data_IF_353222465006
#
_entry.id   IF_353222465006
#
_cell.length_a   1.000
_cell.length_b   1.000
_cell.length_c   1.000
_cell.angle_alpha   90.00
_cell.angle_beta   90.00
_cell.angle_gamma   90.00
#
_symmetry.space_group_name_H-M   'P 1'
#
loop_
_entity.id
_entity.type
_entity.pdbx_description
1 polymer ?
#
# COMPACT_ATOMS: atom_id res chain seq x y z
N UNK A 1 14.99 40.73 -32.22
CA UNK A 1 15.93 39.44 -31.91
C UNK A 1 14.35 38.98 -30.63
N UNK A 2 13.26 38.07 -31.17
CA UNK A 2 12.53 37.54 -30.74
C UNK A 2 13.33 36.41 -30.17
N UNK A 3 13.12 35.93 -28.97
CA UNK A 3 13.72 34.63 -28.34
C UNK A 3 12.50 33.95 -28.76
N UNK A 4 13.13 32.73 -29.08
CA UNK A 4 12.02 31.76 -29.09
C UNK A 4 11.71 30.82 -27.47
N UNK A 5 10.62 31.44 -27.21
CA UNK A 5 10.05 31.24 -25.91
C UNK A 5 9.51 29.29 -25.77
N UNK A 6 9.66 29.17 -27.12
CA UNK A 6 8.68 27.49 -27.27
C UNK A 6 9.91 26.06 -26.96
N UNK A 7 11.45 26.44 -26.68
CA UNK A 7 12.08 25.89 -26.44
C UNK A 7 12.22 24.87 -25.31
N UNK A 8 11.15 24.84 -24.45
CA UNK A 8 11.02 24.28 -23.43
C UNK A 8 10.20 22.50 -23.55
N UNK A 9 11.47 22.29 -23.38
CA UNK A 9 10.73 20.36 -23.39
C UNK A 9 9.05 20.45 -22.87
N UNK A 10 7.80 20.18 -23.29
CA UNK A 10 6.43 19.98 -22.70
C UNK A 10 6.96 18.69 -21.35
N UNK A 11 7.06 19.40 -20.07
CA UNK A 11 7.58 17.79 -19.89
C UNK A 11 5.93 17.46 -19.22
N UNK A 12 4.96 18.49 -19.50
CA UNK A 12 3.62 17.24 -18.97
C UNK A 12 3.43 16.33 -19.55
N UNK A 13 3.92 15.37 -20.09
CA UNK A 13 3.41 14.16 -21.30
C UNK A 13 4.41 12.93 -20.17
N UNK A 14 5.32 13.18 -19.94
CA UNK A 14 6.31 12.50 -18.80
C UNK A 14 5.60 12.37 -17.36
N UNK A 15 4.87 13.89 -16.76
CA UNK A 15 4.24 13.38 -15.75
C UNK A 15 3.20 12.96 -15.85
N UNK A 16 2.07 12.83 -16.66
CA UNK A 16 0.91 12.37 -16.74
C UNK A 16 1.17 10.36 -17.04
N UNK A 17 2.36 10.11 -17.59
CA UNK A 17 2.35 8.51 -18.12
C UNK A 17 2.95 8.19 -16.06
N UNK A 18 3.90 8.75 -15.28
CA UNK A 18 4.01 8.38 -14.12
C UNK A 18 2.57 8.84 -13.38
N UNK A 19 1.86 9.72 -13.23
CA UNK A 19 0.91 9.80 -12.04
C UNK A 19 -0.11 8.45 -12.41
N UNK A 20 -0.08 7.99 -14.18
CA UNK A 20 -1.14 6.71 -14.17
C UNK A 20 -0.52 5.52 -13.23
N UNK A 21 1.11 5.78 -13.47
CA UNK A 21 1.88 4.24 -13.10
C UNK A 21 1.46 4.56 -11.58
N UNK A 22 1.64 5.40 -10.80
CA UNK A 22 1.39 5.76 -9.43
C UNK A 22 -0.03 5.27 -9.19
N UNK A 23 -1.04 5.93 -10.10
CA UNK A 23 -2.53 5.44 -9.60
C UNK A 23 -2.84 4.12 -9.92
N UNK A 24 -1.93 3.15 -11.10
CA UNK A 24 -2.24 1.80 -10.81
C UNK A 24 -1.50 0.63 -9.79
N UNK A 25 -0.31 1.31 -9.15
CA UNK A 25 0.00 1.22 -7.83
C UNK A 25 -0.60 0.88 -6.50
N UNK A 26 -1.37 2.00 -6.57
CA UNK A 26 -1.81 2.25 -5.69
C UNK A 26 -3.86 1.45 -5.89
N UNK A 27 -4.21 1.16 -7.07
CA UNK A 27 -5.67 0.29 -6.76
C UNK A 27 -5.10 -0.83 -6.81
N UNK A 28 -3.70 -1.42 -7.27
CA UNK A 28 -3.21 -2.95 -6.91
C UNK A 28 -2.79 -2.91 -5.82
N UNK A 29 -2.03 -2.59 -4.41
CA UNK A 29 -2.25 -2.73 -3.69
C UNK A 29 -3.12 -2.12 -2.76
N UNK A 30 -3.98 -0.87 -3.08
CA UNK A 30 -4.83 -0.63 -2.23
C UNK A 30 -5.94 -1.86 -2.23
N UNK A 31 -6.10 -2.27 -3.08
CA UNK A 31 -7.57 -3.47 -3.33
C UNK A 31 -7.19 -4.90 -2.48
N UNK A 32 -5.40 -4.98 -2.71
CA UNK A 32 -5.05 -6.44 -2.25
C UNK A 32 -5.43 -6.39 -0.52
N UNK A 33 -4.43 -5.37 0.32
CA UNK A 33 -4.87 -4.85 1.57
C UNK A 33 -6.23 -4.55 1.91
N UNK A 34 -7.19 -4.14 0.92
CA UNK A 34 -8.28 -3.89 1.75
C UNK A 34 -9.06 -5.11 1.74
N UNK A 35 -8.61 -6.41 0.74
CA UNK A 35 -8.82 -7.55 0.89
C UNK A 35 -8.65 -8.41 1.67
N UNK A 36 -7.42 -8.94 2.05
CA UNK A 36 -6.67 -9.15 3.07
C UNK A 36 -7.10 -8.65 4.73
N UNK A 37 -6.54 -7.09 4.39
CA UNK A 37 -7.19 -6.43 5.85
C UNK A 37 -8.28 -6.74 6.12
N UNK A 38 -9.96 -7.00 5.18
CA UNK A 38 -10.70 -6.71 5.60
C UNK A 38 -11.18 -8.21 6.50
N UNK A 39 -10.13 -9.22 5.80
CA UNK A 39 -10.73 -10.45 6.47
C UNK A 39 -10.13 -10.78 7.13
N UNK A 40 -9.23 -9.98 7.98
CA UNK A 40 -8.21 -10.12 9.52
C UNK A 40 -9.08 -8.99 10.19
N UNK A 41 -9.89 -8.39 10.02
CA UNK A 41 -10.05 -6.84 11.05
C UNK A 41 -11.73 -7.67 11.05
N UNK A 42 -12.41 -7.87 9.95
CA UNK A 42 -13.93 -7.86 9.77
C UNK A 42 -14.23 -8.98 9.80
N UNK A 43 -13.66 -10.46 9.72
CA UNK A 43 -13.82 -11.37 8.89
C UNK A 43 -14.59 -11.45 7.57
N UNK A 44 -14.27 -10.54 6.93
CA UNK A 44 -15.14 -10.33 5.14
C UNK A 44 -14.46 -11.93 4.75
N UNK A 45 -15.37 -11.89 3.53
CA UNK A 45 -14.53 -12.94 2.23
C UNK A 45 -14.25 -14.53 3.11
N UNK A 46 -15.23 -15.02 4.25
CA UNK A 46 -14.72 -16.00 4.97
C UNK A 46 -13.60 -16.32 5.49
N UNK A 47 -13.29 -14.76 6.31
CA UNK A 47 -11.61 -14.66 6.60
C UNK A 47 -11.62 -14.91 8.30
N UNK A 48 -10.74 -15.03 8.52
CA UNK A 48 -10.31 -15.57 10.05
C UNK A 48 -11.17 -14.73 10.55
N UNK A 49 -10.96 -13.08 10.71
CA UNK A 49 -11.24 -12.00 11.84
C UNK A 49 -10.16 -12.11 12.63
N UNK A 50 -10.18 -11.00 13.74
CA UNK A 50 -9.10 -10.75 14.27
C UNK A 50 -8.30 -11.93 15.60
N UNK A 51 -9.48 -12.84 16.06
CA UNK A 51 -9.76 -13.45 17.17
C UNK A 51 -9.12 -14.96 16.57
N UNK A 52 -9.11 -15.47 15.05
CA UNK A 52 -9.13 -16.65 14.41
C UNK A 52 -7.48 -16.25 13.71
N UNK A 53 -7.48 -15.24 13.47
CA UNK A 53 -5.74 -15.02 12.83
C UNK A 53 -4.91 -14.71 13.74
N UNK A 54 -4.93 -14.13 15.14
CA UNK A 54 -4.53 -14.74 16.79
C UNK A 54 -3.68 -15.54 16.90
N UNK A 55 -5.00 -16.42 17.43
CA UNK A 55 -5.45 -18.12 17.40
C UNK A 55 -4.23 -19.03 16.80
N UNK A 56 -4.54 -18.79 14.89
CA UNK A 56 -3.69 -19.54 13.98
C UNK A 56 -2.40 -19.12 13.76
N UNK A 57 -1.95 -18.02 14.06
CA UNK A 57 -0.33 -18.07 14.22
C UNK A 57 -0.21 -17.50 15.91
N UNK A 58 -0.57 -18.37 16.81
CA UNK A 58 -0.04 -17.78 18.38
C UNK A 58 0.46 -16.55 18.78
N UNK A 59 -0.41 -15.54 18.21
CA UNK A 59 -0.57 -14.16 18.59
C UNK A 59 -0.89 -13.50 19.99
N UNK A 60 -0.97 -12.62 20.50
CA UNK A 60 -1.59 -11.81 21.31
C UNK A 60 -2.99 -11.47 20.21
N UNK A 61 -4.30 -11.64 20.83
CA UNK A 61 -4.96 -10.74 19.97
C UNK A 61 -4.98 -9.31 19.52
N UNK A 62 -4.41 -8.58 20.30
CA UNK A 62 -4.20 -7.04 19.96
C UNK A 62 -3.71 -7.37 18.30
N UNK A 63 -2.74 -8.13 18.28
CA UNK A 63 -1.88 -7.73 17.13
C UNK A 63 -2.64 -8.32 15.71
N UNK A 64 -3.89 -9.14 15.88
CA UNK A 64 -5.19 -9.35 15.35
C UNK A 64 -5.65 -7.92 14.66
N UNK A 65 -6.17 -7.20 15.29
CA UNK A 65 -6.52 -5.79 15.37
C UNK A 65 -5.59 -5.14 14.89
N UNK A 66 -4.24 -4.59 14.99
CA UNK A 66 -3.64 -3.44 14.86
C UNK A 66 -3.04 -4.20 13.72
N UNK A 67 -2.65 -5.61 13.05
CA UNK A 67 -2.61 -6.02 11.41
C UNK A 67 -3.88 -5.54 10.73
N UNK A 68 -4.77 -6.04 10.98
CA UNK A 68 -5.83 -5.33 10.20
C UNK A 68 -6.14 -4.03 9.98
N UNK A 69 -5.96 -3.66 11.59
CA UNK A 69 -6.16 -2.08 11.22
C UNK A 69 -5.52 -1.36 9.94
N UNK A 70 -4.43 -1.65 10.52
CA UNK A 70 -2.83 -1.45 9.43
C UNK A 70 -3.48 -1.34 7.94
N UNK A 71 -3.52 -2.60 7.77
CA UNK A 71 -3.65 -3.28 6.49
C UNK A 71 -4.88 -1.91 5.72
N UNK A 72 -6.18 -1.78 6.47
CA UNK A 72 -7.20 -1.81 6.20
C UNK A 72 -6.99 0.08 5.85
N UNK A 73 -6.71 0.63 7.31
CA UNK A 73 -6.40 2.08 6.98
C UNK A 73 -5.20 2.37 6.59
N UNK A 74 -3.90 1.48 6.11
CA UNK A 74 -3.03 1.99 4.92
C UNK A 74 -4.01 1.96 3.42
N UNK A 75 -4.59 0.52 3.37
CA UNK A 75 -5.18 0.44 2.13
C UNK A 75 -6.35 1.76 1.51
N UNK A 76 -7.03 2.40 2.38
CA UNK A 76 -7.69 3.58 1.99
C UNK A 76 -6.59 5.02 2.01
N UNK A 77 -6.00 4.82 2.66
CA UNK A 77 -5.22 5.88 2.62
C UNK A 77 -4.18 6.02 1.77
N UNK A 78 -3.68 4.88 0.86
CA UNK A 78 -2.88 4.18 -0.37
C UNK A 78 -3.54 4.89 -1.70
N UNK A 79 -5.23 4.05 -1.37
CA UNK A 79 -6.04 4.22 -2.62
C UNK A 79 -6.22 5.10 -2.66
N UNK A 80 -6.78 6.41 -1.80
CA UNK A 80 -7.70 7.38 -1.94
C UNK A 80 -5.97 8.32 -2.69
N UNK A 81 -5.37 8.12 -2.43
CA UNK A 81 -4.19 9.06 -2.33
C UNK A 81 -3.76 10.53 -1.20
N UNK A 82 -4.43 9.79 -0.16
CA UNK A 82 -4.53 10.83 1.04
C UNK A 82 -3.73 9.65 2.27
N UNK A 83 -2.48 10.65 2.31
CA UNK A 83 -1.68 10.30 3.63
C UNK A 83 -1.37 9.15 3.10
N UNK A 84 -0.90 9.06 1.67
CA UNK A 84 -0.54 7.82 0.71
C UNK A 84 0.87 7.24 1.43
N UNK A 85 2.01 8.23 1.87
CA UNK A 85 3.66 7.93 2.69
C UNK A 85 3.31 7.24 4.18
N UNK A 86 2.19 7.99 4.43
CA UNK A 86 1.88 7.32 6.06
C UNK A 86 0.95 5.94 6.00
N UNK A 87 0.14 5.99 5.14
CA UNK A 87 -0.26 4.70 4.63
C UNK A 87 0.81 3.18 4.17
N UNK A 88 1.34 3.82 3.20
CA UNK A 88 2.22 3.11 2.41
C UNK A 88 3.60 2.13 3.45
N UNK A 89 3.82 3.45 4.65
CA UNK A 89 4.92 3.12 5.43
C UNK A 89 4.32 1.97 6.69
N UNK A 90 2.86 2.00 6.95
CA UNK A 90 1.99 0.84 7.72
C UNK A 90 2.10 -0.56 6.95
N UNK A 91 1.81 -0.02 5.57
CA UNK A 91 1.73 -1.44 4.80
C UNK A 91 3.11 -2.00 4.67
N UNK A 92 4.01 -1.29 4.62
CA UNK A 92 5.73 -1.71 4.78
C UNK A 92 5.75 -2.26 5.82
N UNK A 93 5.80 -1.85 6.68
CA UNK A 93 6.04 -2.77 8.59
C UNK A 93 5.03 -3.97 8.72
N UNK A 94 3.87 -4.12 8.07
CA UNK A 94 2.97 -5.43 7.77
C UNK A 94 3.52 -6.37 6.96
N UNK A 95 4.03 -5.55 5.80
CA UNK A 95 4.96 -6.94 4.69
C UNK A 95 5.73 -7.35 5.57
N UNK A 96 7.02 -6.47 6.29
CA UNK A 96 8.06 -6.94 6.70
C UNK A 96 7.61 -8.00 7.47
N UNK A 97 6.39 -7.76 8.61
CA UNK A 97 6.40 -8.69 9.57
C UNK A 97 5.90 -10.02 9.01
N UNK A 98 4.89 -10.21 8.03
CA UNK A 98 4.25 -11.25 7.42
C UNK A 98 5.50 -11.95 6.56
N UNK A 99 6.55 -11.56 5.80
CA UNK A 99 7.56 -12.04 5.18
C UNK A 99 8.76 -12.69 6.47
N UNK A 100 8.42 -12.30 7.50
CA UNK A 100 9.86 -12.71 8.24
C UNK A 100 8.96 -14.04 9.66
N UNK A 101 7.71 -13.40 9.82
CA UNK A 101 7.09 -14.46 10.64
C UNK A 101 6.30 -15.28 10.29
N UNK A 102 5.88 -15.36 8.67
CA UNK A 102 5.13 -16.31 8.21
C UNK A 102 5.30 -16.73 6.79
N UNK A 103 6.23 -15.96 5.90
CA UNK A 103 6.18 -16.92 4.47
C UNK A 103 7.35 -17.34 4.39
N UNK A 104 9.02 -16.66 5.28
CA UNK A 104 10.00 -16.60 4.85
C UNK A 104 10.55 -18.54 5.05
N UNK A 105 10.13 -19.27 5.68
CA UNK A 105 10.18 -20.30 5.77
C UNK A 105 9.58 -21.49 4.52
N UNK A 106 9.02 -21.04 4.17
CA UNK A 106 8.04 -21.53 3.07
C UNK A 106 8.56 -21.33 1.19
N UNK A 107 9.91 -20.53 1.70
CA UNK A 107 10.58 -20.06 0.59
C UNK A 107 10.40 -18.97 -0.30
N UNK A 108 10.40 -18.73 -1.48
CA UNK A 108 9.88 -17.96 -2.33
C UNK A 108 8.79 -18.29 -3.29
N UNK A 109 8.19 -19.37 -3.54
CA UNK A 109 7.14 -20.02 -3.96
C UNK A 109 5.39 -19.41 -3.62
N UNK A 110 4.81 -18.86 -3.88
CA UNK A 110 3.66 -18.23 -3.58
C UNK A 110 2.65 -19.56 -3.51
N UNK A 111 2.91 -20.62 -4.33
CA UNK A 111 2.12 -22.08 -4.36
C UNK A 111 2.03 -22.64 -2.93
N UNK A 112 3.44 -22.46 -2.29
CA UNK A 112 3.93 -23.45 -0.97
C UNK A 112 3.53 -22.07 0.39
N UNK A 113 2.51 -21.09 -0.14
CA UNK A 113 2.76 -20.38 1.04
C UNK A 113 4.43 -19.12 0.91
N UNK A 114 4.86 -19.06 -0.42
CA UNK A 114 5.82 -18.43 -0.11
C UNK A 114 5.97 -17.04 0.27
N UNK A 115 6.97 -16.56 0.13
CA UNK A 115 7.35 -14.79 -0.15
C UNK A 115 6.97 -13.81 -0.89
N UNK A 116 7.22 -14.33 -2.15
CA UNK A 116 7.06 -13.84 -3.75
C UNK A 116 5.75 -12.66 -3.30
N UNK A 117 4.65 -13.12 -2.60
CA UNK A 117 3.56 -12.27 -3.22
C UNK A 117 3.88 -10.92 -2.07
N UNK A 118 4.48 -11.91 -0.57
CA UNK A 118 4.19 -10.41 0.36
C UNK A 118 5.49 -9.11 -0.19
N UNK A 119 6.79 -10.53 -0.72
CA UNK A 119 7.81 -9.03 -1.47
C UNK A 119 7.38 -8.36 -2.30
N UNK A 120 6.57 -8.74 -3.22
CA UNK A 120 5.67 -7.72 -4.67
C UNK A 120 5.28 -6.62 -3.82
N UNK A 121 4.35 -6.90 -2.67
CA UNK A 121 3.53 -6.05 -2.17
C UNK A 121 4.37 -4.94 -0.79
N UNK A 122 5.13 -5.63 -0.71
CA UNK A 122 6.27 -4.61 0.17
C UNK A 122 7.00 -3.77 -1.24
N UNK A 123 7.63 -4.10 -2.18
CA UNK A 123 8.32 -2.92 -2.79
C UNK A 123 7.16 -2.56 -3.66
N UNK A 124 6.30 -2.64 -4.00
CA UNK A 124 4.71 -1.34 -4.36
C UNK A 124 4.93 -0.97 -3.18
N UNK A 125 4.78 -1.07 -2.14
CA UNK A 125 4.40 0.00 -1.11
C UNK A 125 5.73 1.05 -0.78
N UNK A 126 6.92 0.54 -0.60
CA UNK A 126 7.65 0.93 -1.01
C UNK A 126 7.66 1.86 -1.77
N UNK A 127 7.63 2.02 -3.15
CA UNK A 127 7.42 2.74 -4.36
C UNK A 127 6.50 4.01 -4.28
N UNK A 128 5.84 3.84 -3.46
CA UNK A 128 4.27 4.44 -3.00
C UNK A 128 4.91 5.58 -2.27
N UNK A 129 5.91 4.96 -1.23
CA UNK A 129 6.51 5.68 0.43
C UNK A 129 7.46 6.50 -0.67
N UNK A 130 8.12 6.49 -1.11
CA UNK A 130 9.26 7.42 -1.95
C UNK A 130 8.78 7.91 -2.76
N UNK A 131 8.11 7.48 -4.21
CA UNK A 131 7.25 8.24 -4.78
C UNK A 131 6.31 9.22 -4.46
N UNK A 132 5.74 9.05 -3.36
CA UNK A 132 4.70 9.68 -3.15
C UNK A 132 2.92 9.52 -3.99
N UNK A 133 1.99 10.50 -3.90
CA UNK A 133 0.54 10.13 -4.00
C UNK A 133 0.32 10.27 -5.65
N UNK A 134 1.19 10.74 -6.14
CA UNK A 134 0.98 11.55 -7.79
C UNK A 134 -0.39 12.25 -8.03
N UNK A 135 -0.59 12.99 -9.29
CA UNK A 135 -1.70 13.57 -9.40
C UNK A 135 -2.98 13.61 -9.29
N UNK A 136 -3.30 12.36 -10.01
CA UNK A 136 -4.71 11.45 -9.63
C UNK A 136 -4.06 11.27 -7.87
N UNK A 137 -4.36 12.12 -7.57
CA UNK A 137 -4.92 11.82 -5.53
C UNK A 137 -5.89 12.84 -5.42
N UNK A 138 -6.53 12.38 -3.98
CA UNK A 138 -7.43 13.73 -3.58
C UNK A 138 -7.02 13.97 -2.21
N UNK A 139 -5.68 14.23 -2.22
CA UNK A 139 -4.86 14.91 -1.09
C UNK A 139 -4.89 16.25 -1.46
N UNK A 140 -4.60 17.04 -2.66
CA UNK A 140 -5.17 18.51 -2.80
C UNK A 140 -6.69 18.69 -2.05
N UNK A 141 -7.70 17.78 -1.79
CA UNK A 141 -8.64 18.39 -0.99
C UNK A 141 -8.47 18.69 0.77
N UNK A 142 -7.61 18.55 0.90
CA UNK A 142 -7.10 18.19 2.36
C UNK A 142 -6.22 19.93 2.80
N UNK A 143 -6.05 20.21 3.82
CA UNK A 143 -5.37 21.27 4.43
C UNK A 143 -3.92 20.73 3.67
N UNK A 144 -2.50 21.95 3.69
CA UNK A 144 -1.78 22.22 2.98
C UNK A 144 -0.95 21.66 3.80
N UNK A 145 -0.69 21.41 5.45
CA UNK A 145 -0.14 20.59 6.11
C UNK A 145 0.06 18.68 5.40
N UNK A 146 -1.27 18.72 4.96
CA UNK A 146 -1.37 17.31 5.21
C UNK A 146 -1.21 16.84 3.40
N UNK A 147 -0.98 17.65 2.47
CA UNK A 147 -0.72 17.89 1.18
C UNK A 147 0.25 16.85 0.76
N UNK A 148 1.46 16.61 1.57
CA UNK A 148 2.44 16.15 1.53
C UNK A 148 3.06 14.40 1.80
N UNK A 149 1.93 14.32 2.64
CA UNK A 149 1.58 13.34 3.83
C UNK A 149 1.06 12.06 3.03
#
# INVERSE_FOLDING_TARGET
>A
MAEDLNSYPNNRGNSTRIDGALLSLRIASGLAFLYHGGAILFGLFAGPGPQRFALDHGYPLVLGYLVGLAQVGGAIAVLTGILTRVGAAALIVVMLGAIFLVHLPHGFDVSNGGMEYALTQLLVALALFLAGPGAYSLAPRLPRGLQKL
#
